data_IF_353812276089
#
_entry.id   IF_353812276089
#
_cell.length_a   1.000
_cell.length_b   1.000
_cell.length_c   1.000
_cell.angle_alpha   90.00
_cell.angle_beta   90.00
_cell.angle_gamma   90.00
#
_symmetry.space_group_name_H-M   'P 1'
#
loop_
_entity.id
_entity.type
_entity.pdbx_description
1 polymer ?
#
# COMPACT_ATOMS: atom_id res chain seq x y z
N UNK A 1 0.55 25.01 17.75
CA UNK A 1 1.43 24.91 16.22
C UNK A 1 0.84 23.02 16.19
N UNK A 2 0.53 22.73 14.78
CA UNK A 2 0.87 21.42 14.71
C UNK A 2 1.61 20.86 13.75
N UNK A 3 2.24 19.43 13.82
CA UNK A 3 2.93 18.86 13.04
C UNK A 3 2.18 18.11 11.73
N UNK A 4 1.91 18.37 10.27
CA UNK A 4 1.78 17.04 9.70
C UNK A 4 2.81 15.99 8.95
N UNK A 5 2.10 15.05 8.75
CA UNK A 5 2.92 13.85 8.30
C UNK A 5 2.53 13.12 7.09
N UNK A 6 3.22 12.82 6.24
CA UNK A 6 2.54 11.89 5.25
C UNK A 6 3.11 10.31 5.67
N UNK A 7 2.37 10.00 6.19
CA UNK A 7 2.61 8.34 6.54
C UNK A 7 2.91 8.44 8.19
N UNK A 8 2.90 7.66 9.02
CA UNK A 8 3.67 7.26 10.66
C UNK A 8 4.56 6.43 10.47
N UNK A 9 4.79 5.39 9.68
CA UNK A 9 5.70 4.25 10.06
C UNK A 9 6.86 4.84 9.78
N UNK A 10 7.94 5.84 9.16
CA UNK A 10 8.87 6.21 8.78
C UNK A 10 9.55 5.98 9.60
N UNK A 11 11.14 6.14 9.62
CA UNK A 11 12.04 6.25 11.41
C UNK A 11 11.94 7.49 12.18
N UNK A 12 11.87 8.65 10.88
CA UNK A 12 11.92 10.12 11.40
C UNK A 12 10.19 10.31 11.81
N UNK A 13 9.20 10.18 11.72
CA UNK A 13 7.76 10.16 11.74
C UNK A 13 7.34 9.74 13.04
N UNK A 14 7.92 8.52 13.09
CA UNK A 14 7.76 7.87 14.59
C UNK A 14 8.59 8.76 15.76
N UNK A 15 9.37 9.06 15.40
CA UNK A 15 10.36 10.18 16.25
C UNK A 15 9.63 11.35 16.60
N UNK A 16 8.89 12.29 15.26
CA UNK A 16 8.37 13.05 15.37
C UNK A 16 6.83 12.81 16.21
N UNK A 17 5.94 11.70 16.04
CA UNK A 17 4.90 11.51 16.61
C UNK A 17 5.21 11.61 18.67
N UNK A 18 6.57 10.78 18.31
CA UNK A 18 6.69 10.39 19.84
C UNK A 18 6.97 11.73 20.66
N UNK A 19 7.76 12.19 20.23
CA UNK A 19 8.33 13.86 20.30
C UNK A 19 7.16 15.26 20.71
N UNK A 20 6.32 14.72 19.74
CA UNK A 20 5.06 15.82 19.63
C UNK A 20 3.85 15.43 21.05
N UNK A 21 4.25 13.83 21.22
CA UNK A 21 3.17 13.49 22.03
C UNK A 21 3.07 13.94 23.69
N UNK A 22 4.77 13.68 23.84
CA UNK A 22 5.35 14.47 24.97
C UNK A 22 5.18 16.10 25.24
N UNK A 23 5.18 16.57 24.33
CA UNK A 23 4.84 18.20 24.20
C UNK A 23 3.27 18.06 24.33
N UNK A 24 2.03 17.99 23.81
CA UNK A 24 0.51 17.63 23.69
C UNK A 24 0.95 18.56 22.42
N UNK A 25 1.93 18.66 21.52
CA UNK A 25 1.36 19.07 20.27
C UNK A 25 0.67 18.13 19.07
N UNK A 26 -0.39 18.54 18.31
CA UNK A 26 -1.59 17.86 17.65
C UNK A 26 -0.35 17.48 16.48
N UNK A 27 -0.53 16.07 16.13
CA UNK A 27 0.30 15.75 15.05
C UNK A 27 -1.25 14.78 14.17
N UNK A 28 -1.20 15.62 12.48
CA UNK A 28 -2.00 14.96 11.94
C UNK A 28 -1.34 14.43 10.36
N UNK A 29 -2.04 13.01 10.43
CA UNK A 29 -1.15 11.71 9.43
C UNK A 29 -1.99 11.54 8.37
N UNK A 30 -1.60 12.43 6.90
CA UNK A 30 -2.28 12.13 5.93
C UNK A 30 -1.64 10.89 5.04
N UNK A 31 -2.55 10.41 4.32
CA UNK A 31 -2.36 9.13 3.60
C UNK A 31 -3.07 9.22 1.91
N UNK A 32 -2.56 8.37 1.52
CA UNK A 32 -2.92 8.14 -0.21
C UNK A 32 -4.41 7.51 -0.08
N UNK A 33 -5.47 7.44 0.64
CA UNK A 33 -6.47 7.73 1.03
C UNK A 33 -7.45 5.66 0.76
N UNK A 34 -8.54 5.44 2.26
CA UNK A 34 -9.22 4.44 1.89
C UNK A 34 -9.80 4.38 0.47
N UNK A 35 -10.04 5.15 0.49
CA UNK A 35 -10.83 5.24 -0.91
C UNK A 35 -10.21 6.06 -2.25
N UNK A 36 -9.64 5.40 -3.29
CA UNK A 36 -8.70 6.09 -4.16
C UNK A 36 -9.61 6.32 -5.66
N UNK A 37 -9.28 7.43 -6.56
CA UNK A 37 -7.88 8.03 -6.33
C UNK A 37 -8.53 9.14 -5.39
N UNK A 38 -9.54 9.81 -5.55
CA UNK A 38 -10.01 10.91 -5.00
C UNK A 38 -10.00 11.47 -4.06
N UNK A 39 -9.62 10.95 -2.70
CA UNK A 39 -9.89 11.14 -1.38
C UNK A 39 -8.07 10.92 -0.91
N UNK A 40 -8.05 11.78 -0.21
CA UNK A 40 -6.70 11.74 1.22
C UNK A 40 -7.16 11.72 2.56
N UNK A 41 -6.98 10.33 3.17
CA UNK A 41 -6.85 10.15 4.62
C UNK A 41 -6.64 11.15 5.31
N UNK A 42 -6.74 11.48 6.17
CA UNK A 42 -6.70 12.95 7.48
C UNK A 42 -6.77 12.28 8.67
N UNK A 43 -5.99 11.84 9.52
CA UNK A 43 -6.10 11.47 10.85
C UNK A 43 -5.22 11.91 11.48
N UNK A 44 -5.45 12.29 13.13
CA UNK A 44 -4.85 12.75 14.19
C UNK A 44 -4.21 11.14 15.21
N UNK A 45 -2.77 11.77 15.03
CA UNK A 45 -2.17 10.53 16.13
C UNK A 45 -1.67 9.32 15.35
N UNK A 46 -2.40 9.11 14.48
CA UNK A 46 -2.19 7.88 13.75
C UNK A 46 -2.89 7.46 12.13
N UNK A 47 -2.43 6.66 11.29
CA UNK A 47 -3.44 6.42 10.34
C UNK A 47 -3.00 4.78 10.12
N UNK A 48 -4.08 4.20 9.40
CA UNK A 48 -3.92 2.42 8.77
C UNK A 48 -4.44 1.86 10.11
N UNK A 49 -3.03 1.03 10.19
CA UNK A 49 -2.57 0.10 11.64
C UNK A 49 -2.90 0.66 12.93
N UNK A 50 -2.19 2.14 12.91
CA UNK A 50 -2.58 3.11 13.72
C UNK A 50 -3.68 3.91 14.02
N UNK A 51 -4.64 3.80 13.37
CA UNK A 51 -5.81 4.60 13.07
C UNK A 51 -6.86 4.56 14.47
N UNK A 52 -7.13 5.42 14.88
CA UNK A 52 -8.00 5.53 15.89
C UNK A 52 -9.52 5.39 15.31
N UNK A 53 -10.13 5.07 14.51
CA UNK A 53 -11.39 4.24 13.56
C UNK A 53 -11.46 3.52 14.10
N UNK A 54 -13.42 3.48 14.59
CA UNK A 54 -13.50 1.91 14.80
C UNK A 54 -13.06 1.01 14.11
N UNK A 55 -12.79 -0.42 15.06
CA UNK A 55 -12.44 -1.61 14.08
C UNK A 55 -13.64 -2.42 13.80
N UNK A 56 -15.00 -1.91 14.34
CA UNK A 56 -16.08 -2.95 13.91
C UNK A 56 -16.90 -2.46 12.95
N UNK A 57 -16.90 -3.26 11.79
CA UNK A 57 -17.84 -2.85 10.38
C UNK A 57 -19.12 -2.57 10.94
N UNK A 58 -20.06 -3.15 11.94
CA UNK A 58 -21.61 -2.88 12.08
C UNK A 58 -21.52 -1.39 12.28
N UNK A 59 -20.18 -0.56 13.05
CA UNK A 59 -20.52 0.35 13.47
C UNK A 59 -20.51 1.91 12.00
N UNK A 60 -19.29 1.00 11.43
CA UNK A 60 -19.76 1.59 9.86
C UNK A 60 -20.96 1.33 9.53
N UNK A 61 -21.45 0.33 9.32
CA UNK A 61 -22.89 0.29 8.43
C UNK A 61 -23.91 1.39 9.20
N UNK A 62 -24.00 1.41 10.15
CA UNK A 62 -24.64 2.13 11.35
C UNK A 62 -24.62 3.43 10.84
N UNK A 63 -23.69 4.48 10.94
CA UNK A 63 -22.90 5.41 10.97
C UNK A 63 -23.44 5.63 9.54
N UNK A 64 -23.05 4.85 8.29
CA UNK A 64 -23.55 5.08 6.68
C UNK A 64 -24.94 5.29 6.64
N UNK A 65 -25.97 4.45 7.23
CA UNK A 65 -27.39 4.54 7.14
C UNK A 65 -27.78 5.91 7.57
N UNK A 66 -27.24 6.56 8.71
CA UNK A 66 -27.34 7.96 8.92
C UNK A 66 -26.99 8.94 7.82
N UNK A 67 -26.02 8.72 7.40
CA UNK A 67 -25.77 9.86 5.79
C UNK A 67 -26.94 10.55 5.05
N UNK A 68 -26.82 11.60 4.39
CA UNK A 68 -27.46 11.99 3.47
C UNK A 68 -26.89 11.14 2.15
N UNK A 69 -27.75 10.98 1.10
CA UNK A 69 -27.03 10.45 -0.22
C UNK A 69 -25.46 11.00 -0.57
N UNK A 70 -24.79 10.55 -1.15
CA UNK A 70 -23.42 11.16 -1.06
C UNK A 70 -23.56 11.98 -2.43
N UNK A 71 -22.64 13.34 -2.54
CA UNK A 71 -22.84 14.48 -3.26
C UNK A 71 -22.41 14.10 -4.35
N UNK A 72 -22.43 14.48 -5.69
CA UNK A 72 -22.14 14.10 -6.21
C UNK A 72 -20.34 14.62 -6.37
N UNK A 73 -19.77 13.62 -6.65
CA UNK A 73 -18.06 13.20 -6.31
C UNK A 73 -17.49 13.80 -8.03
N UNK A 74 -16.37 14.39 -7.43
CA UNK A 74 -15.64 15.15 -8.80
C UNK A 74 -14.40 14.24 -8.98
N UNK A 75 -13.80 14.30 -9.85
CA UNK A 75 -13.00 13.36 -10.33
C UNK A 75 -11.28 13.81 -10.20
N UNK A 76 -10.57 13.74 -9.39
CA UNK A 76 -9.19 14.33 -9.58
C UNK A 76 -8.56 13.90 -10.98
N UNK A 77 -7.99 14.66 -11.73
CA UNK A 77 -7.11 14.64 -12.97
C UNK A 77 -5.96 14.04 -12.96
N UNK A 78 -5.81 12.10 -13.53
CA UNK A 78 -4.85 11.34 -13.18
C UNK A 78 -4.12 10.94 -14.68
N UNK A 79 -3.25 11.53 -14.83
CA UNK A 79 -1.80 10.93 -16.00
C UNK A 79 -0.75 10.31 -15.45
N UNK A 80 -0.68 8.68 -16.05
CA UNK A 80 0.08 7.87 -15.88
C UNK A 80 1.66 8.66 -16.48
N UNK A 81 1.21 9.35 -17.77
CA UNK A 81 2.80 10.48 -17.97
C UNK A 81 3.59 10.66 -17.09
N UNK A 82 2.20 12.17 -16.45
CA UNK A 82 3.05 12.88 -15.16
C UNK A 82 3.64 12.25 -14.16
N UNK A 83 2.46 11.11 -13.52
CA UNK A 83 3.56 10.17 -12.48
C UNK A 83 4.51 9.49 -12.72
N UNK A 84 4.70 8.90 -14.01
CA UNK A 84 5.88 8.23 -14.58
C UNK A 84 6.85 9.44 -14.34
N UNK A 85 6.84 10.77 -14.88
CA UNK A 85 7.99 11.43 -15.79
C UNK A 85 8.42 12.20 -14.17
N UNK A 86 7.37 12.10 -13.31
CA UNK A 86 7.49 12.86 -11.84
C UNK A 86 8.40 11.69 -10.99
N UNK A 87 8.10 10.49 -10.87
CA UNK A 87 8.85 9.40 -10.68
C UNK A 87 10.36 9.58 -10.92
N UNK A 88 10.58 9.19 -12.34
CA UNK A 88 11.75 9.70 -12.67
C UNK A 88 12.68 10.32 -12.25
N UNK A 89 12.47 11.87 -12.23
CA UNK A 89 12.77 13.06 -11.74
C UNK A 89 12.55 12.99 -9.74
N UNK A 90 12.19 12.38 -9.62
CA UNK A 90 12.45 12.35 -7.76
C UNK A 90 13.68 11.45 -7.91
N UNK A 91 13.65 9.92 -8.20
CA UNK A 91 14.53 9.09 -8.13
C UNK A 91 15.50 9.19 -8.47
N UNK A 92 15.85 10.13 -10.15
CA UNK A 92 16.79 10.67 -10.42
C UNK A 92 17.82 11.74 -9.35
N UNK A 93 16.46 12.85 -8.83
CA UNK A 93 17.49 13.68 -7.63
C UNK A 93 17.62 13.16 -6.63
N UNK A 94 17.33 12.04 -6.06
CA UNK A 94 17.92 11.08 -5.19
C UNK A 94 19.12 11.19 -5.27
N UNK A 95 19.24 9.88 -6.33
CA UNK A 95 20.50 9.91 -6.50
C UNK A 95 21.73 10.70 -6.98
N UNK A 96 21.64 11.56 -7.78
CA UNK A 96 22.25 12.82 -7.80
C UNK A 96 22.78 13.79 -6.63
N UNK A 97 22.18 13.27 -5.06
CA UNK A 97 22.08 14.42 -4.35
C UNK A 97 22.47 13.67 -3.14
N UNK A 98 22.74 12.39 -3.26
CA UNK A 98 23.14 11.19 -2.48
C UNK A 98 24.93 11.97 -1.54
N UNK A 99 25.66 11.95 -3.07
CA UNK A 99 26.59 12.73 -2.53
C UNK A 99 26.82 13.86 -1.62
N UNK A 100 25.59 14.50 -1.35
CA UNK A 100 26.18 15.70 -0.86
C UNK A 100 25.35 15.17 0.67
N UNK A 101 24.06 14.25 0.70
CA UNK A 101 23.38 14.09 1.87
C UNK A 101 24.32 12.15 2.15
N UNK A 102 25.67 12.40 2.26
CA UNK A 102 26.28 11.05 2.78
C UNK A 102 25.65 10.18 3.70
N UNK A 103 24.78 10.95 5.02
CA UNK A 103 24.58 10.43 6.18
C UNK A 103 22.67 9.96 5.97
N UNK A 104 22.31 10.28 4.81
CA UNK A 104 21.43 9.93 4.57
C UNK A 104 20.86 8.53 4.56
N UNK A 105 20.11 7.75 5.15
CA UNK A 105 19.48 6.56 5.58
C UNK A 105 18.02 6.65 4.42
N UNK A 106 18.06 5.74 3.13
CA UNK A 106 16.52 6.06 3.13
C UNK A 106 16.05 4.90 3.94
N UNK A 107 14.69 5.01 4.13
CA UNK A 107 13.76 4.35 5.20
C UNK A 107 13.11 3.35 3.79
N UNK A 108 13.65 3.00 2.60
CA UNK A 108 12.98 1.84 1.25
C UNK A 108 13.59 1.05 1.77
N UNK A 109 12.92 -0.18 1.18
CA UNK A 109 14.19 -1.42 1.70
C UNK A 109 14.81 -1.61 0.42
N UNK A 110 14.69 -1.02 -0.92
CA UNK A 110 15.69 -0.83 -1.81
C UNK A 110 16.25 -0.16 -2.47
N UNK A 111 17.41 0.14 -3.10
CA UNK A 111 17.77 0.89 -4.04
C UNK A 111 16.53 1.35 -5.24
N UNK A 112 17.19 2.41 -5.65
CA UNK A 112 16.22 3.12 -6.32
C UNK A 112 16.39 2.37 -8.20
N UNK A 113 18.19 1.72 -7.97
CA UNK A 113 18.75 1.27 -8.88
C UNK A 113 18.11 -0.16 -9.30
N UNK A 114 17.84 -0.66 -8.23
CA UNK A 114 17.01 -2.45 -8.03
C UNK A 114 15.64 -2.41 -8.43
N UNK A 115 14.78 -1.46 -8.08
CA UNK A 115 13.58 -0.83 -8.35
C UNK A 115 13.52 -0.43 -10.04
N UNK A 116 14.23 -0.03 -10.54
CA UNK A 116 13.95 0.43 -12.23
C UNK A 116 14.44 -0.55 -12.30
N UNK A 117 15.43 -1.31 -12.16
CA UNK A 117 15.75 -2.93 -13.19
C UNK A 117 14.25 -3.40 -13.12
N UNK A 118 13.49 -3.76 -12.23
CA UNK A 118 12.57 -4.59 -11.99
C UNK A 118 11.37 -4.16 -12.65
N UNK A 119 11.28 -2.90 -12.70
CA UNK A 119 10.29 -2.30 -13.81
C UNK A 119 10.67 -2.36 -15.36
N UNK A 120 12.03 -2.34 -15.54
CA UNK A 120 12.71 -2.60 -16.91
C UNK A 120 11.77 -3.92 -17.63
N UNK A 121 12.21 -4.89 -16.14
CA UNK A 121 11.91 -6.55 -16.62
C UNK A 121 10.83 -6.45 -16.97
N UNK A 122 9.91 -5.88 -15.93
CA UNK A 122 8.11 -6.43 -16.28
C UNK A 122 7.98 -5.16 -17.38
N UNK A 123 8.45 -4.24 -17.44
CA UNK A 123 7.68 -3.74 -18.48
C UNK A 123 8.35 -4.83 -20.20
N UNK A 124 9.16 -4.84 -20.36
CA UNK A 124 9.93 -6.11 -21.21
C UNK A 124 9.08 -6.96 -21.45
N UNK A 125 8.43 -8.05 -20.42
CA UNK A 125 7.70 -9.08 -20.22
C UNK A 125 6.08 -9.04 -20.40
N UNK A 126 6.00 -7.17 -20.08
CA UNK A 126 4.37 -7.24 -19.81
C UNK A 126 3.54 -8.39 -21.20
N UNK A 127 3.56 -8.16 -22.49
CA UNK A 127 2.98 -9.05 -23.36
C UNK A 127 2.35 -10.14 -23.12
N UNK A 128 3.82 -11.20 -22.81
CA UNK A 128 4.18 -12.67 -21.95
C UNK A 128 3.14 -12.62 -21.25
N UNK A 129 3.17 -11.91 -19.99
CA UNK A 129 2.44 -11.68 -19.01
C UNK A 129 0.41 -11.85 -19.39
N UNK A 130 0.80 -10.75 -20.25
CA UNK A 130 -0.68 -10.33 -20.67
C UNK A 130 -1.48 -11.63 -20.90
N UNK A 131 -0.92 -11.96 -22.11
CA UNK A 131 -1.14 -13.82 -22.84
C UNK A 131 -1.23 -14.97 -21.51
N UNK A 132 0.05 -14.90 -20.70
CA UNK A 132 -0.52 -16.08 -19.77
C UNK A 132 -1.48 -15.98 -18.92
N UNK A 133 -2.01 -14.37 -18.20
CA UNK A 133 -2.71 -14.08 -17.80
C UNK A 133 -3.68 -14.59 -18.27
N UNK A 134 -4.21 -13.92 -19.68
CA UNK A 134 -5.24 -14.12 -20.12
C UNK A 134 -6.07 -16.07 -20.32
N UNK A 135 -4.50 -16.58 -20.70
CA UNK A 135 -4.90 -18.21 -20.79
C UNK A 135 -5.24 -18.95 -19.15
N UNK A 136 -4.76 -18.35 -18.45
CA UNK A 136 -4.87 -18.96 -16.86
C UNK A 136 -6.57 -18.34 -16.43
N UNK A 137 -6.85 -17.14 -16.95
CA UNK A 137 -8.18 -16.58 -16.47
C UNK A 137 -9.16 -17.37 -17.03
N UNK A 138 -8.84 -17.89 -18.26
CA UNK A 138 -10.13 -18.46 -19.25
C UNK A 138 -10.02 -19.74 -18.63
N UNK A 139 -8.82 -20.64 -18.41
CA UNK A 139 -9.07 -21.87 -17.77
C UNK A 139 -9.66 -22.55 -16.68
N UNK A 140 -9.36 -21.43 -15.59
CA UNK A 140 -10.22 -21.11 -14.15
C UNK A 140 -11.99 -21.24 -15.09
N UNK A 141 -12.23 -19.71 -15.68
CA UNK A 141 -13.27 -19.96 -15.54
C UNK A 141 -13.91 -21.09 -16.53
N UNK A 142 -13.63 -21.73 -17.56
CA UNK A 142 -13.93 -22.65 -17.96
C UNK A 142 -13.79 -24.40 -17.25
N UNK A 143 -13.04 -24.18 -16.44
CA UNK A 143 -13.00 -25.08 -15.54
C UNK A 143 -14.28 -25.69 -14.84
N UNK A 144 -15.29 -24.10 -14.45
CA UNK A 144 -15.96 -24.19 -13.50
C UNK A 144 -15.67 -24.83 -11.89
N UNK A 145 -14.16 -24.97 -11.89
CA UNK A 145 -13.78 -25.36 -10.40
C UNK A 145 -14.13 -24.10 -9.16
N UNK A 146 -14.47 -24.75 -8.35
CA UNK A 146 -13.96 -23.57 -6.92
C UNK A 146 -12.89 -23.30 -6.72
N UNK A 147 -12.59 -21.97 -6.52
CA UNK A 147 -11.29 -21.33 -6.19
C UNK A 147 -11.37 -20.52 -5.28
N UNK A 148 -9.76 -20.25 -4.36
CA UNK A 148 -9.81 -19.06 -3.74
C UNK A 148 -8.87 -18.39 -3.95
N UNK A 149 -9.06 -16.57 -3.98
CA UNK A 149 -8.36 -15.67 -4.18
C UNK A 149 -7.96 -15.18 -2.77
N UNK A 150 -6.44 -14.93 -3.35
CA UNK A 150 -5.46 -14.51 -1.97
C UNK A 150 -4.83 -13.15 -2.65
N UNK A 151 -5.15 -11.96 -2.25
CA UNK A 151 -5.20 -10.57 -2.68
C UNK A 151 -3.55 -10.52 -2.59
N UNK A 152 -2.64 -10.16 -3.38
CA UNK A 152 -1.20 -10.22 -2.70
C UNK A 152 -0.84 -8.58 -2.76
N UNK A 153 -0.13 -7.89 -1.94
CA UNK A 153 0.27 -6.70 -1.36
C UNK A 153 2.07 -6.71 -1.54
N UNK A 154 2.78 -5.46 -1.88
CA UNK A 154 3.71 -5.26 -2.07
C UNK A 154 4.58 -5.79 -0.38
N UNK A 155 5.85 -6.83 -0.94
CA UNK A 155 6.32 -6.75 0.43
C UNK A 155 7.16 -5.89 1.26
N UNK A 156 7.20 -4.79 0.69
CA UNK A 156 7.65 -3.21 1.73
C UNK A 156 6.62 -2.50 2.10
N UNK A 157 5.16 -3.09 1.98
CA UNK A 157 4.43 -2.82 2.47
C UNK A 157 4.24 -2.53 4.36
N UNK A 158 4.07 -1.39 4.65
CA UNK A 158 4.11 -0.84 6.24
C UNK A 158 3.37 -2.09 6.86
N UNK A 159 1.95 -2.28 6.01
CA UNK A 159 1.23 -3.06 6.71
C UNK A 159 1.10 -4.15 6.77
N UNK A 160 1.92 -4.86 5.60
CA UNK A 160 2.28 -6.27 6.18
C UNK A 160 3.28 -6.45 7.07
N UNK A 161 4.50 -5.37 6.93
CA UNK A 161 5.69 -5.31 7.86
C UNK A 161 5.70 -5.17 9.17
N UNK A 162 4.82 -3.86 9.70
CA UNK A 162 4.98 -4.03 11.25
C UNK A 162 3.23 -3.79 11.64
N UNK A 163 2.24 -3.94 11.15
CA UNK A 163 0.94 -4.51 11.28
C UNK A 163 0.28 -5.95 11.27
N UNK A 164 1.40 -6.47 10.75
CA UNK A 164 0.47 -8.09 10.44
C UNK A 164 1.89 -8.64 11.34
N UNK A 165 1.23 -10.09 11.59
CA UNK A 165 1.73 -11.34 12.04
C UNK A 165 3.28 -11.69 11.21
N UNK A 166 3.58 -11.18 9.77
CA UNK A 166 4.34 -11.57 8.91
C UNK A 166 5.28 -10.56 8.84
N UNK A 167 6.73 -10.74 8.71
CA UNK A 167 7.94 -10.50 8.36
C UNK A 167 8.34 -9.66 6.78
N UNK A 168 6.68 -10.15 6.10
CA UNK A 168 6.69 -10.02 4.43
C UNK A 168 5.64 -10.65 3.84
N UNK A 169 5.91 -10.48 2.58
CA UNK A 169 4.84 -11.45 1.59
C UNK A 169 4.80 -12.47 1.36
N UNK A 170 6.22 -13.07 1.58
CA UNK A 170 6.37 -14.82 1.38
C UNK A 170 6.21 -15.34 2.47
N UNK A 171 6.66 -15.13 3.73
CA UNK A 171 6.32 -15.85 4.75
C UNK A 171 4.38 -16.22 4.32
N UNK A 172 3.77 -14.74 4.54
CA UNK A 172 2.06 -14.74 4.43
C UNK A 172 1.68 -15.97 2.95
N UNK A 173 2.38 -15.75 2.11
CA UNK A 173 1.83 -16.62 0.90
C UNK A 173 2.05 -18.20 0.94
N UNK A 174 3.71 -18.52 1.72
CA UNK A 174 3.30 -19.68 2.16
C UNK A 174 3.03 -20.51 3.20
N UNK A 175 2.13 -20.01 4.31
CA UNK A 175 1.37 -20.37 5.55
C UNK A 175 -0.09 -20.59 5.10
N UNK A 176 -1.04 -19.55 3.72
CA UNK A 176 -1.87 -19.62 2.90
C UNK A 176 -1.45 -20.94 2.37
N UNK A 177 -0.61 -20.77 1.26
CA UNK A 177 -0.65 -22.20 0.10
C UNK A 177 -0.49 -23.08 1.08
N UNK A 178 0.36 -23.56 2.09
CA UNK A 178 0.22 -24.59 2.87
C UNK A 178 -1.10 -25.07 3.74
N UNK A 179 -1.91 -23.50 4.04
CA UNK A 179 -3.96 -23.68 4.78
C UNK A 179 -4.32 -24.69 3.67
N UNK A 180 -3.88 -24.09 2.75
CA UNK A 180 -4.91 -24.50 1.75
C UNK A 180 -5.09 -25.74 1.09
N UNK A 181 -3.29 -26.23 0.66
CA UNK A 181 -3.03 -27.63 0.32
C UNK A 181 -3.78 -28.40 1.90
N UNK A 182 -3.58 -28.66 2.81
CA UNK A 182 -3.90 -29.15 3.77
C UNK A 182 -5.66 -29.10 3.91
N UNK A 183 -6.07 -27.94 3.66
CA UNK A 183 -7.80 -28.03 4.09
C UNK A 183 -8.87 -27.42 3.02
N UNK A 184 -8.28 -27.34 1.81
CA UNK A 184 -9.03 -27.46 0.58
C UNK A 184 -10.11 -28.57 0.17
N UNK A 185 -11.06 -28.19 0.10
CA UNK A 185 -12.21 -29.57 -0.58
C UNK A 185 -11.65 -30.01 -1.36
N UNK A 186 -12.17 -31.81 -1.43
CA UNK A 186 -11.50 -32.42 -2.03
C UNK A 186 -11.73 -32.19 -3.98
N UNK A 187 -12.72 -31.74 -3.90
CA UNK A 187 -13.41 -30.95 -5.44
C UNK A 187 -12.94 -29.81 -5.63
N UNK A 188 -11.61 -29.14 -5.28
CA UNK A 188 -10.97 -28.09 -5.30
C UNK A 188 -9.25 -28.46 -5.86
#
# INVERSE_FOLDING_TARGET
TDVMLFGDCRPMHKAAIEFCGERHIPVHVFEEGYIRPDWVTLEVDGVNGNSSLPRDPAWYRAEAARLPPAPVHNTVPSSFRRRALEAVAYNAADILTRWYFHKWNDYRPWHPWTEGIGWLKRLRNRKAAEILTQEIMQHITDSGHPYMLFPLQLDADAQVRLHSSFAGMEPAIRRVISSFAAHAPSDT
#
